data_IF_566896911488
#
_entry.id   IF_566896911488
#
_cell.length_a   1.000
_cell.length_b   1.000
_cell.length_c   1.000
_cell.angle_alpha   90.00
_cell.angle_beta   90.00
_cell.angle_gamma   90.00
#
_symmetry.space_group_name_H-M   'P 1'
#
loop_
_entity.id
_entity.type
_entity.pdbx_description
1 polymer ?
#
# COMPACT_ATOMS: atom_id res chain seq x y z
N UNK A 1 -26.97 -17.67 12.20
CA UNK A 1 -26.68 -16.79 13.21
C UNK A 1 -25.76 -16.96 14.10
N UNK A 2 -24.79 -15.48 13.47
CA UNK A 2 -23.36 -15.55 13.85
C UNK A 2 -23.28 -15.55 15.82
N UNK A 3 -22.73 -16.49 16.79
CA UNK A 3 -22.73 -16.18 17.93
C UNK A 3 -21.92 -15.35 18.35
N UNK A 4 -22.45 -13.85 19.27
CA UNK A 4 -21.04 -12.87 20.38
C UNK A 4 -20.31 -13.64 20.83
N UNK A 5 -20.46 -14.55 21.63
CA UNK A 5 -19.71 -15.80 22.20
C UNK A 5 -18.61 -16.15 21.21
N UNK A 6 -18.98 -16.20 20.17
CA UNK A 6 -18.01 -16.85 19.38
C UNK A 6 -16.87 -16.05 18.86
N UNK A 7 -17.49 -14.63 18.37
CA UNK A 7 -16.84 -13.24 18.04
C UNK A 7 -15.77 -13.45 19.62
N UNK A 8 -16.55 -12.92 20.58
CA UNK A 8 -15.62 -12.69 21.56
C UNK A 8 -14.13 -13.56 21.49
N UNK A 9 -14.35 -15.06 21.29
CA UNK A 9 -13.31 -15.82 22.06
C UNK A 9 -12.26 -15.71 20.83
N UNK A 10 -12.78 -15.56 19.13
CA UNK A 10 -12.05 -15.37 18.24
C UNK A 10 -11.62 -14.05 18.52
N UNK A 11 -11.56 -13.09 18.84
CA UNK A 11 -11.30 -11.84 18.81
C UNK A 11 -10.13 -12.11 20.25
N UNK A 12 -10.56 -12.20 21.40
CA UNK A 12 -9.02 -12.75 22.00
C UNK A 12 -8.19 -13.24 22.08
N UNK A 13 -8.26 -14.71 21.52
CA UNK A 13 -7.55 -15.37 21.01
C UNK A 13 -6.80 -15.02 19.90
N UNK A 14 -7.20 -14.33 18.64
CA UNK A 14 -6.26 -13.69 17.95
C UNK A 14 -5.50 -12.34 18.29
N UNK A 15 -6.02 -11.42 19.04
CA UNK A 15 -5.48 -10.36 19.40
C UNK A 15 -4.30 -10.94 20.65
N UNK A 16 -4.39 -11.73 21.04
CA UNK A 16 -3.38 -13.18 22.17
C UNK A 16 -2.33 -13.44 20.99
N UNK A 17 -2.35 -14.14 20.32
CA UNK A 17 -1.41 -14.40 19.41
C UNK A 17 -1.14 -13.30 18.74
N UNK A 18 -1.20 -12.05 18.01
CA UNK A 18 -1.19 -10.48 17.43
C UNK A 18 -0.52 -9.88 18.84
N UNK A 19 -0.39 -10.27 20.05
CA UNK A 19 0.60 -9.92 20.82
C UNK A 19 1.59 -10.28 21.21
N UNK A 20 2.41 -11.54 20.95
CA UNK A 20 3.06 -12.35 21.40
C UNK A 20 3.95 -12.28 20.18
N UNK A 21 3.35 -12.68 18.74
CA UNK A 21 4.20 -12.31 17.62
C UNK A 21 4.83 -11.08 17.37
N UNK A 22 4.30 -9.86 18.03
CA UNK A 22 4.57 -8.46 17.81
C UNK A 22 5.87 -8.34 19.26
N UNK A 23 5.61 -8.95 20.64
CA UNK A 23 6.57 -9.51 21.25
C UNK A 23 7.85 -10.36 20.99
N UNK A 24 7.76 -11.18 20.29
CA UNK A 24 8.80 -11.87 19.48
C UNK A 24 9.19 -11.55 18.37
N UNK A 25 8.50 -11.16 17.54
CA UNK A 25 9.22 -9.61 16.63
C UNK A 25 10.21 -8.75 17.17
N UNK A 26 10.01 -7.83 18.20
CA UNK A 26 10.18 -7.22 18.65
C UNK A 26 11.37 -7.33 19.19
N UNK A 27 11.61 -8.74 19.89
CA UNK A 27 12.89 -9.20 20.10
C UNK A 27 14.02 -9.78 19.23
N UNK A 28 13.06 -10.31 18.58
CA UNK A 28 14.30 -10.98 16.89
C UNK A 28 14.55 -9.92 16.47
N UNK A 29 13.88 -8.78 15.94
CA UNK A 29 14.47 -7.54 15.37
C UNK A 29 15.23 -7.00 16.03
N UNK A 30 15.35 -7.07 17.47
CA UNK A 30 17.02 -5.82 18.23
C UNK A 30 17.74 -6.75 18.34
N UNK A 31 17.89 -8.18 18.47
CA UNK A 31 18.79 -9.59 17.81
C UNK A 31 18.91 -10.02 16.50
N UNK A 32 18.58 -10.22 15.80
CA UNK A 32 19.16 -10.06 14.40
C UNK A 32 18.66 -9.12 13.71
N UNK A 33 19.06 -8.14 13.48
CA UNK A 33 18.99 -6.86 12.69
C UNK A 33 19.69 -7.25 11.45
N UNK A 34 20.43 -7.91 11.31
CA UNK A 34 21.00 -8.62 9.65
C UNK A 34 19.69 -9.00 8.83
N UNK A 35 18.67 -9.68 9.60
CA UNK A 35 17.86 -10.80 8.66
C UNK A 35 16.21 -9.69 8.71
N UNK A 36 16.41 -9.00 9.99
CA UNK A 36 15.24 -7.98 10.01
C UNK A 36 15.46 -6.14 8.98
N UNK A 37 17.11 -5.90 8.86
CA UNK A 37 17.07 -4.44 8.05
C UNK A 37 18.28 -4.86 7.40
N UNK A 38 18.01 -6.19 6.02
CA UNK A 38 18.76 -5.97 4.97
C UNK A 38 19.14 -5.29 4.17
N UNK A 39 18.22 -4.10 3.81
CA UNK A 39 18.53 -3.70 2.72
C UNK A 39 19.09 -1.77 3.23
N UNK A 40 18.65 -1.98 4.77
CA UNK A 40 19.65 -0.77 5.79
C UNK A 40 20.80 -1.18 5.37
N UNK A 41 20.95 -1.88 5.97
CA UNK A 41 22.90 -2.38 6.62
C UNK A 41 23.22 -2.95 4.70
N UNK A 42 22.63 -3.22 3.89
CA UNK A 42 23.31 -2.95 2.69
C UNK A 42 23.89 -1.44 2.12
N UNK A 43 22.74 -0.69 1.78
CA UNK A 43 22.66 0.89 1.27
C UNK A 43 23.70 1.51 2.57
N UNK A 44 23.38 1.35 3.45
CA UNK A 44 24.58 1.62 4.69
C UNK A 44 25.98 1.56 4.60
N UNK A 45 26.44 -0.07 4.58
CA UNK A 45 27.67 -0.07 4.96
C UNK A 45 28.31 -0.82 3.29
N UNK A 46 27.65 -1.59 2.49
CA UNK A 46 28.34 -1.76 1.18
C UNK A 46 28.07 -0.99 0.38
N UNK A 47 26.95 -0.08 -0.10
CA UNK A 47 26.90 0.68 -1.37
C UNK A 47 26.75 2.02 -0.90
N UNK A 48 27.56 2.30 0.12
CA UNK A 48 27.18 3.53 0.64
C UNK A 48 28.00 5.07 -0.09
N UNK A 49 29.02 4.13 -0.81
CA UNK A 49 29.76 5.22 -1.51
C UNK A 49 29.21 5.45 -3.31
N UNK A 50 28.32 4.75 -3.55
CA UNK A 50 27.39 4.20 -4.91
C UNK A 50 25.73 5.43 -4.83
N UNK A 51 25.76 5.46 -3.68
CA UNK A 51 24.29 6.32 -3.44
C UNK A 51 24.52 7.70 -3.03
N UNK A 52 23.55 8.58 -3.54
CA UNK A 52 23.46 10.13 -3.28
C UNK A 52 23.84 10.20 -1.51
N UNK A 53 23.98 11.32 -1.12
CA UNK A 53 24.70 11.62 0.25
C UNK A 53 23.38 11.97 0.85
N UNK A 54 22.56 12.54 0.29
CA UNK A 54 21.07 13.01 0.65
C UNK A 54 20.61 11.67 1.20
N UNK A 55 20.55 10.58 0.26
CA UNK A 55 19.86 9.43 0.46
C UNK A 55 20.34 8.65 1.81
N UNK A 56 21.81 8.81 1.96
CA UNK A 56 22.21 7.57 3.08
C UNK A 56 22.21 8.73 4.51
N UNK A 57 22.25 10.23 4.56
CA UNK A 57 21.74 11.07 5.38
C UNK A 57 20.30 10.65 6.37
N UNK A 58 19.50 10.72 4.99
CA UNK A 58 18.01 10.34 5.35
C UNK A 58 17.87 8.84 6.07
N UNK A 59 18.47 8.06 5.35
CA UNK A 59 18.95 6.64 6.65
C UNK A 59 19.37 6.44 7.58
N UNK A 60 20.67 7.45 7.74
CA UNK A 60 20.91 7.56 9.27
C UNK A 60 19.74 8.54 10.45
N UNK A 61 19.31 9.59 9.90
CA UNK A 61 18.39 10.02 10.59
C UNK A 61 17.39 9.05 10.64
N UNK A 62 16.74 7.93 10.11
CA UNK A 62 16.06 6.87 10.52
C UNK A 62 16.43 5.53 11.59
N UNK A 63 17.86 6.07 11.64
CA UNK A 63 18.66 4.54 12.64
C UNK A 63 17.44 4.38 13.67
N UNK A 64 17.36 3.32 13.23
CA UNK A 64 16.37 2.29 14.70
C UNK A 64 17.27 2.27 15.95
N UNK A 65 16.97 2.63 16.84
CA UNK A 65 17.53 2.31 17.91
C UNK A 65 17.37 1.13 18.21
N UNK A 66 17.87 0.49 19.12
CA UNK A 66 17.33 -1.17 19.64
C UNK A 66 16.71 -1.28 20.39
N UNK A 67 15.67 -0.04 20.56
CA UNK A 67 14.75 -0.42 21.49
C UNK A 67 13.11 -0.57 21.24
N UNK A 68 12.55 -1.09 21.84
CA UNK A 68 11.40 -2.88 22.00
C UNK A 68 10.34 -1.82 20.63
N UNK A 69 10.22 -0.27 21.40
CA UNK A 69 9.35 0.25 20.10
C UNK A 69 9.75 1.80 19.11
N UNK A 70 11.08 1.43 19.13
CA UNK A 70 11.73 2.57 17.89
C UNK A 70 11.72 2.65 16.78
N UNK A 71 10.87 1.45 16.32
CA UNK A 71 10.61 1.52 14.62
C UNK A 71 9.44 2.07 14.49
N UNK A 72 8.79 2.52 15.89
CA UNK A 72 7.09 2.70 15.65
C UNK A 72 7.21 4.61 14.96
N UNK A 73 8.24 4.88 15.38
CA UNK A 73 8.62 6.69 15.23
C UNK A 73 9.12 7.06 13.90
N UNK A 74 9.74 6.19 13.54
CA UNK A 74 10.13 6.69 11.68
C UNK A 74 9.11 6.28 11.08
N UNK A 75 8.42 5.38 11.51
CA UNK A 75 6.94 4.82 10.53
C UNK A 75 6.22 6.02 10.80
N UNK A 76 5.65 6.47 11.37
CA UNK A 76 4.50 7.33 11.58
C UNK A 76 5.62 8.77 10.96
N UNK A 77 6.34 9.06 11.32
CA UNK A 77 6.83 10.74 11.40
C UNK A 77 7.62 11.03 9.68
N UNK A 78 8.23 10.00 9.40
CA UNK A 78 8.81 9.70 8.22
C UNK A 78 7.51 10.84 6.95
N UNK A 79 8.48 12.17 6.67
CA UNK A 79 8.00 12.97 5.51
C UNK A 79 7.50 11.86 4.26
N UNK A 80 6.51 12.42 3.24
CA UNK A 80 6.33 12.06 1.83
C UNK A 80 7.25 11.78 1.17
N UNK A 81 8.07 13.14 1.11
CA UNK A 81 8.90 12.90 -0.01
C UNK A 81 10.23 12.22 0.51
N UNK A 82 10.57 12.12 1.46
CA UNK A 82 11.75 11.44 2.69
C UNK A 82 11.01 10.02 1.89
N UNK A 83 10.08 9.96 2.09
CA UNK A 83 9.52 8.19 1.90
C UNK A 83 9.85 7.70 0.55
N UNK A 84 9.53 8.92 -0.15
CA UNK A 84 9.90 8.61 -2.04
C UNK A 84 11.03 7.96 -2.42
N UNK A 85 11.72 9.06 -2.11
CA UNK A 85 13.25 9.09 -2.32
C UNK A 85 14.17 7.57 -1.53
N UNK A 86 13.44 7.40 -0.59
CA UNK A 86 14.09 6.39 0.24
C UNK A 86 13.70 4.77 -0.14
N UNK A 87 11.97 4.32 -0.40
CA UNK A 87 11.44 3.39 -0.89
C UNK A 87 11.71 3.19 -2.60
N UNK A 88 11.79 4.34 -3.09
CA UNK A 88 11.28 4.36 -4.58
C UNK A 88 9.84 4.33 -5.06
N UNK A 89 9.30 4.55 -6.35
CA UNK A 89 8.16 4.89 -6.46
C UNK A 89 6.99 3.78 -6.68
N UNK A 90 7.11 2.50 -6.70
CA UNK A 90 6.30 1.52 -6.30
C UNK A 90 6.16 1.17 -4.66
N UNK A 91 6.88 0.89 -4.57
CA UNK A 91 6.97 0.79 -2.63
C UNK A 91 6.29 2.15 -1.89
N UNK A 92 6.24 3.04 -2.80
CA UNK A 92 5.45 4.50 -2.17
C UNK A 92 4.52 4.91 -2.44
N UNK A 93 4.18 4.43 -3.40
CA UNK A 93 2.62 4.25 -4.01
C UNK A 93 1.86 3.14 -3.15
N UNK A 94 2.33 1.77 -2.84
CA UNK A 94 1.87 1.34 -2.03
C UNK A 94 1.37 1.55 -0.58
N UNK A 95 2.25 2.07 0.12
CA UNK A 95 2.36 2.53 1.45
C UNK A 95 1.38 3.49 1.42
N UNK A 96 1.16 4.59 0.66
CA UNK A 96 0.11 5.52 0.37
C UNK A 96 -0.99 4.80 0.40
N UNK A 97 -1.14 3.97 -0.57
CA UNK A 97 -2.93 3.29 -0.73
C UNK A 97 -3.30 2.70 0.60
N UNK A 98 -1.90 1.94 1.45
CA UNK A 98 -2.52 1.75 2.43
C UNK A 98 -2.84 2.70 3.45
N UNK A 99 -2.51 4.16 3.57
CA UNK A 99 -2.39 5.12 4.40
C UNK A 99 -3.74 5.75 3.63
N UNK A 100 -4.43 5.70 2.43
CA UNK A 100 -5.46 5.53 2.34
C UNK A 100 -6.82 4.85 2.98
N UNK A 101 -6.37 4.03 2.56
CA UNK A 101 -7.44 2.55 3.45
C UNK A 101 -7.73 2.99 4.75
N UNK A 102 -6.57 3.51 5.91
CA UNK A 102 -6.85 3.87 6.85
C UNK A 102 -7.12 5.00 7.12
N UNK A 103 -7.08 6.23 6.47
CA UNK A 103 -8.07 7.19 6.19
C UNK A 103 -9.11 7.26 6.24
N UNK A 104 -9.43 6.32 4.95
CA UNK A 104 -11.19 5.37 4.57
C UNK A 104 -11.93 5.38 5.95
N UNK A 105 -11.18 4.27 6.24
CA UNK A 105 -12.02 4.07 7.49
C UNK A 105 -11.85 4.43 8.85
N UNK A 106 -10.78 5.23 9.10
CA UNK A 106 -10.55 6.24 10.41
C UNK A 106 -11.88 7.42 10.02
N UNK A 107 -12.13 7.87 9.25
CA UNK A 107 -12.89 8.83 8.71
C UNK A 107 -14.63 8.02 8.74
N UNK A 108 -14.97 7.32 8.41
CA UNK A 108 -16.18 6.58 8.68
C UNK A 108 -16.66 5.99 9.75
N UNK A 109 -15.41 5.48 10.68
CA UNK A 109 -15.57 5.25 11.85
C UNK A 109 -16.53 5.85 12.77
N UNK A 110 -16.19 7.11 12.71
CA UNK A 110 -16.84 7.73 13.91
C UNK A 110 -18.85 7.94 13.44
N UNK A 111 -18.99 8.09 12.39
CA UNK A 111 -20.72 8.17 11.81
C UNK A 111 -21.15 6.54 12.00
N UNK A 112 -20.67 5.31 11.66
CA UNK A 112 -20.53 4.35 11.94
C UNK A 112 -20.64 4.14 13.68
N UNK A 113 -19.83 4.20 14.05
CA UNK A 113 -20.13 3.97 15.18
C UNK A 113 -20.93 4.51 16.74
N UNK A 114 -21.00 5.85 16.22
CA UNK A 114 -21.76 6.74 17.06
C UNK A 114 -23.74 7.69 16.75
N UNK A 115 -23.42 6.82 14.87
CA UNK A 115 -24.88 6.80 14.67
C UNK A 115 -25.50 5.49 14.15
N UNK A 116 -24.35 4.92 13.45
CA UNK A 116 -25.54 3.44 12.27
C UNK A 116 -25.63 2.46 13.56
N UNK A 117 -24.52 2.10 14.48
CA UNK A 117 -24.19 1.39 15.89
C UNK A 117 -25.89 1.24 16.55
N UNK A 118 -26.33 2.56 16.98
CA UNK A 118 -27.42 2.84 18.03
C UNK A 118 -28.61 2.38 17.72
N UNK A 119 -28.47 3.21 16.19
CA UNK A 119 -29.99 2.93 15.23
C UNK A 119 -30.76 1.76 14.69
N UNK A 120 -28.86 0.51 14.65
CA UNK A 120 -29.30 -0.77 13.97
C UNK A 120 -29.97 -1.46 15.75
N UNK A 121 -29.51 -1.47 16.93
CA UNK A 121 -29.41 -1.85 18.26
C UNK A 121 -30.70 -1.64 18.49
N UNK A 122 -31.27 -0.27 18.41
CA UNK A 122 -32.29 0.22 18.94
C UNK A 122 -33.77 -0.04 17.74
N UNK A 123 -32.98 -0.97 16.63
CA UNK A 123 -34.39 -1.36 15.44
C UNK A 123 -35.54 -1.31 15.36
N UNK A 124 -35.80 -2.68 16.32
CA UNK A 124 -37.48 -2.95 16.90
C UNK A 124 -37.78 -4.29 16.16
N UNK A 125 -36.68 -5.28 15.70
CA UNK A 125 -37.08 -6.44 14.80
C UNK A 125 -36.86 -7.61 16.32
N UNK A 126 -36.37 -6.83 17.13
CA UNK A 126 -35.96 -8.21 18.09
C UNK A 126 -34.82 -9.19 17.82
N UNK A 127 -34.04 -8.41 16.55
CA UNK A 127 -32.73 -9.50 16.34
C UNK A 127 -32.06 -10.12 17.39
N UNK A 128 -31.36 -11.08 17.38
CA UNK A 128 -30.18 -11.50 18.58
C UNK A 128 -29.31 -11.67 18.48
N UNK A 129 -28.17 -11.68 19.13
CA UNK A 129 -26.68 -12.26 18.86
C UNK A 129 -26.05 -10.91 17.64
N UNK A 130 -25.47 -11.11 16.62
CA UNK A 130 -24.81 -10.08 15.55
C UNK A 130 -25.69 -9.50 14.90
N UNK A 131 -27.16 -9.97 14.28
CA UNK A 131 -28.02 -9.94 13.69
C UNK A 131 -28.59 -8.33 14.66
N UNK A 132 -28.25 -7.63 15.66
CA UNK A 132 -29.07 -6.88 15.96
C UNK A 132 -28.03 -5.40 15.58
N UNK A 133 -26.85 -5.29 15.14
CA UNK A 133 -26.01 -4.78 14.84
C UNK A 133 -26.01 -4.65 12.66
N UNK A 134 -26.96 -4.97 12.60
CA UNK A 134 -26.93 -5.09 11.19
C UNK A 134 -28.69 -4.45 10.71
N UNK A 135 -28.82 -3.81 9.79
CA UNK A 135 -29.91 -3.29 8.91
C UNK A 135 -31.16 -3.87 8.76
N UNK A 136 -30.81 -5.34 9.35
CA UNK A 136 -32.15 -6.66 9.66
C UNK A 136 -33.03 -5.80 10.69
N UNK A 137 -31.91 -5.82 11.64
CA UNK A 137 -33.14 -5.53 12.98
C UNK A 137 -33.92 -4.41 12.96
N UNK A 138 -33.87 -3.70 12.06
CA UNK A 138 -34.87 -2.12 11.93
C UNK A 138 -36.20 -2.59 11.21
N UNK A 139 -37.31 -2.27 12.05
CA UNK A 139 -38.57 -2.59 11.18
C UNK A 139 -38.88 -1.79 10.13
N UNK A 140 -39.66 -2.70 9.12
CA UNK A 140 -40.00 -1.79 7.83
C UNK A 140 -41.07 -0.94 7.94
N UNK A 141 -40.94 0.12 7.05
CA UNK A 141 -40.84 1.53 7.23
C UNK A 141 -40.53 1.88 8.32
N UNK A 142 -39.80 1.80 8.98
CA UNK A 142 -39.21 2.69 9.78
C UNK A 142 -38.35 4.19 9.45
N UNK A 143 -38.42 5.36 9.54
CA UNK A 143 -37.94 6.12 9.59
C UNK A 143 -36.67 6.38 9.98
N UNK A 144 -36.49 5.71 10.76
CA UNK A 144 -34.51 5.06 11.06
C UNK A 144 -33.58 4.73 9.80
N UNK A 145 -34.07 3.88 8.86
CA UNK A 145 -33.96 3.93 7.47
C UNK A 145 -32.90 5.28 7.11
N UNK A 146 -33.51 5.83 6.75
CA UNK A 146 -32.72 7.72 6.58
C UNK A 146 -31.79 7.63 6.53
N UNK A 147 -30.89 7.19 7.92
CA UNK A 147 -29.67 7.42 8.46
C UNK A 147 -28.89 6.74 7.86
N UNK A 148 -29.26 5.20 7.52
CA UNK A 148 -28.91 4.53 6.53
C UNK A 148 -28.30 5.29 5.45
N UNK A 149 -29.55 5.58 4.25
CA UNK A 149 -29.45 6.16 3.52
C UNK A 149 -28.28 7.54 3.57
N UNK A 150 -28.60 8.58 4.16
CA UNK A 150 -27.49 9.58 4.81
C UNK A 150 -25.97 8.95 4.66
N UNK A 151 -25.95 7.70 5.38
CA UNK A 151 -24.87 7.26 5.52
C UNK A 151 -24.08 6.87 4.00
N UNK A 152 -24.90 6.31 3.55
CA UNK A 152 -24.25 5.45 1.85
C UNK A 152 -24.08 6.85 1.22
N UNK A 153 -24.80 8.25 0.86
CA UNK A 153 -24.39 9.46 0.27
C UNK A 153 -23.13 10.02 1.26
N UNK A 154 -22.92 10.10 2.61
CA UNK A 154 -21.46 10.65 2.83
C UNK A 154 -20.71 9.70 3.06
N UNK A 155 -20.36 8.30 3.05
CA UNK A 155 -19.39 7.18 3.03
C UNK A 155 -18.77 7.86 1.38
N UNK A 156 -19.74 7.52 0.47
CA UNK A 156 -19.71 7.37 -1.03
C UNK A 156 -19.15 9.09 -1.45
N UNK A 157 -19.40 10.11 -1.07
CA UNK A 157 -18.78 11.21 -0.92
C UNK A 157 -17.28 11.17 -0.46
N UNK A 158 -17.54 11.20 0.85
CA UNK A 158 -15.66 10.78 1.58
C UNK A 158 -14.57 10.10 0.78
N UNK A 159 -15.28 8.97 0.22
CA UNK A 159 -14.69 8.10 -0.14
C UNK A 159 -13.91 8.42 -1.79
N UNK A 160 -14.97 9.40 -2.34
CA UNK A 160 -14.53 9.75 -4.21
C UNK A 160 -13.65 10.83 -3.31
N UNK A 161 -14.26 11.91 -2.36
CA UNK A 161 -12.95 12.79 -2.18
C UNK A 161 -11.66 12.39 -1.89
N UNK A 162 -11.26 11.53 -0.92
CA UNK A 162 -9.97 10.94 -0.46
C UNK A 162 -9.32 10.25 -1.71
N UNK A 163 -10.30 9.30 -2.28
CA UNK A 163 -9.64 9.32 -3.85
C UNK A 163 -8.95 9.93 -4.73
N UNK A 164 -9.92 11.20 -5.33
CA UNK A 164 -9.51 12.01 -5.99
C UNK A 164 -7.96 13.17 -5.30
N UNK A 165 -8.47 13.43 -3.86
CA UNK A 165 -6.89 13.72 -3.31
C UNK A 165 -6.12 12.70 -3.82
N UNK A 166 -5.59 11.32 -3.32
CA UNK A 166 -4.98 10.70 -3.69
C UNK A 166 -4.42 10.75 -4.97
N UNK A 167 -5.42 10.66 -5.84
CA UNK A 167 -5.00 10.31 -7.16
C UNK A 167 -3.77 11.69 -7.94
N UNK A 168 -4.45 12.62 -7.27
CA UNK A 168 -3.58 13.79 -7.77
C UNK A 168 -2.49 13.96 -7.59
N UNK A 169 -2.02 13.39 -5.99
CA UNK A 169 -0.84 13.18 -5.82
C UNK A 169 -0.09 12.19 -6.32
N UNK A 170 -0.72 11.25 -6.41
CA UNK A 170 0.28 9.80 -7.34
C UNK A 170 0.16 10.67 -8.97
N UNK A 171 -0.50 11.13 -9.49
CA UNK A 171 -0.15 11.72 -10.85
C UNK A 171 1.17 12.66 -11.26
N UNK A 172 1.12 13.35 -10.24
CA UNK A 172 2.10 14.43 -9.70
C UNK A 172 3.79 13.50 -9.68
N UNK A 173 3.90 12.67 -8.56
CA UNK A 173 4.84 11.60 -8.35
C UNK A 173 5.13 10.79 -9.57
N UNK A 174 4.05 10.21 -9.96
CA UNK A 174 4.31 9.26 -11.35
C UNK A 174 5.10 10.13 -12.74
N UNK A 175 4.48 11.32 -12.81
CA UNK A 175 4.74 12.32 -13.81
C UNK A 175 6.50 12.79 -13.20
N UNK A 176 7.00 12.64 -12.19
CA UNK A 176 7.97 13.27 -11.48
C UNK A 176 9.20 11.85 -11.61
N UNK A 177 8.63 10.73 -11.85
CA UNK A 177 9.31 9.60 -11.74
C UNK A 177 9.20 8.57 -13.32
N UNK A 178 9.00 9.23 -14.07
CA UNK A 178 8.73 9.11 -15.60
C UNK A 178 9.82 10.08 -16.16
N UNK A 179 10.27 11.60 -15.77
CA UNK A 179 10.73 12.41 -16.36
C UNK A 179 12.40 12.04 -15.78
N UNK A 180 12.56 10.58 -14.88
CA UNK A 180 14.19 10.11 -14.37
C UNK A 180 14.33 9.54 -15.24
N UNK A 181 15.94 10.29 -15.68
CA UNK A 181 16.62 9.00 -17.22
C UNK A 181 16.95 7.98 -16.68
N UNK A 182 16.05 7.15 -16.99
CA UNK A 182 16.36 5.21 -16.67
C UNK A 182 16.78 4.44 -17.60
N UNK A 183 17.66 3.53 -17.90
CA UNK A 183 18.36 2.66 -18.73
C UNK A 183 17.30 1.75 -19.61
N UNK A 184 16.04 1.76 -18.54
CA UNK A 184 14.63 1.12 -18.99
C UNK A 184 14.05 1.81 -20.39
N UNK A 185 13.98 3.51 -20.17
CA UNK A 185 13.48 3.66 -20.85
C UNK A 185 13.75 3.85 -22.51
N UNK A 186 14.95 3.73 -22.41
CA UNK A 186 15.74 3.74 -24.15
C UNK A 186 15.36 2.11 -24.96
N UNK A 187 15.18 1.62 -23.78
CA UNK A 187 14.74 -0.59 -24.40
C UNK A 187 13.69 -0.30 -24.81
N UNK A 188 13.24 -1.12 -26.12
CA UNK A 188 11.48 -1.27 -26.41
C UNK A 188 11.93 -2.76 -26.67
N UNK A 189 11.19 -3.69 -25.82
CA UNK A 189 10.76 -4.76 -26.22
C UNK A 189 9.98 -5.48 -27.68
N UNK A 190 10.76 -5.80 -28.62
CA UNK A 190 9.77 -6.11 -29.85
C UNK A 190 9.40 -7.55 -29.46
N UNK A 191 8.38 -8.00 -29.72
CA UNK A 191 7.49 -9.14 -29.60
C UNK A 191 7.03 -9.73 -30.91
N UNK A 192 6.48 -10.88 -31.05
CA UNK A 192 6.26 -11.43 -32.51
C UNK A 192 6.62 -10.83 -34.10
N UNK A 193 7.98 -11.52 -34.48
CA UNK A 193 8.84 -11.40 -35.49
C UNK A 193 8.10 -12.15 -35.89
N UNK A 194 7.70 -11.69 -37.42
CA UNK A 194 7.29 -12.66 -38.59
C UNK A 194 7.95 -13.96 -38.61
N UNK A 195 7.34 -15.59 -39.38
CA UNK A 195 8.37 -16.39 -39.51
C UNK A 195 8.93 -16.70 -40.14
N UNK A 196 9.03 -15.52 -41.46
CA UNK A 196 9.77 -15.54 -42.27
C UNK A 196 11.23 -14.49 -42.13
N UNK A 197 10.96 -13.33 -41.33
CA UNK A 197 12.40 -13.22 -40.62
C UNK A 197 13.27 -14.02 -39.76
N UNK A 198 12.01 -15.21 -38.96
CA UNK A 198 12.63 -15.93 -37.84
C UNK A 198 13.40 -16.60 -39.02
N UNK A 199 13.18 -17.30 -39.70
CA UNK A 199 13.70 -18.61 -40.95
C UNK A 199 14.57 -18.17 -42.11
N UNK A 200 14.64 -16.60 -42.58
CA UNK A 200 15.37 -16.38 -42.97
C UNK A 200 17.08 -15.88 -42.32
N UNK A 201 16.96 -15.69 -40.89
CA UNK A 201 17.65 -15.84 -40.04
C UNK A 201 18.81 -16.53 -39.21
N UNK A 202 18.97 -18.09 -39.97
CA UNK A 202 19.54 -19.39 -39.53
C UNK A 202 20.82 -19.37 -38.83
N UNK A 203 21.63 -18.42 -38.38
CA UNK A 203 22.55 -18.29 -37.36
C UNK A 203 22.35 -17.06 -36.42
N UNK A 204 22.99 -16.50 -35.89
CA UNK A 204 22.65 -15.91 -34.06
C UNK A 204 21.99 -14.30 -34.80
N UNK A 205 21.13 -14.25 -34.02
CA UNK A 205 20.00 -13.39 -34.38
C UNK A 205 20.31 -12.02 -34.36
N UNK A 206 21.52 -11.74 -33.41
CA UNK A 206 21.98 -10.22 -33.25
C UNK A 206 22.51 -9.31 -34.11
N UNK A 207 23.29 -9.96 -35.28
CA UNK A 207 23.69 -8.93 -36.03
C UNK A 207 22.93 -8.50 -37.34
N UNK A 208 22.14 -9.66 -37.98
CA UNK A 208 21.27 -9.27 -39.14
C UNK A 208 19.94 -8.08 -38.61
N UNK A 209 19.35 -8.65 -37.07
CA UNK A 209 18.17 -7.88 -36.15
C UNK A 209 19.08 -6.40 -36.03
N UNK A 210 20.34 -6.17 -36.06
CA UNK A 210 20.96 -5.04 -35.74
C UNK A 210 20.93 -4.06 -37.31
N UNK A 211 21.39 -4.96 -38.22
CA UNK A 211 21.68 -4.28 -39.56
C UNK A 211 20.01 -3.52 -39.92
N UNK A 212 18.63 -4.37 -39.77
CA UNK A 212 17.51 -3.96 -39.95
C UNK A 212 16.84 -2.78 -39.55
N UNK A 213 17.33 -2.97 -37.84
CA UNK A 213 17.27 -1.69 -36.92
C UNK A 213 17.93 -0.68 -37.32
N UNK A 214 18.62 -0.75 -37.71
CA UNK A 214 19.99 0.33 -38.68
C UNK A 214 19.51 0.86 -39.69
N UNK A 215 19.08 0.19 -40.36
CA UNK A 215 18.49 -0.11 -41.89
C UNK A 215 17.15 1.31 -41.37
N UNK A 216 16.33 0.91 -40.46
CA UNK A 216 14.99 1.45 -40.51
C UNK A 216 14.87 2.73 -39.72
N UNK A 217 16.14 2.70 -38.80
CA UNK A 217 15.84 3.91 -37.68
C UNK A 217 17.82 4.20 -38.19
N UNK A 218 18.33 4.98 -38.82
CA UNK A 218 19.61 5.38 -39.16
C UNK A 218 20.27 6.71 -37.99
N UNK A 219 18.99 7.42 -37.13
CA UNK A 219 19.44 8.31 -36.77
C UNK A 219 19.76 8.22 -35.12
N UNK A 220 19.32 6.67 -34.44
CA UNK A 220 18.94 6.37 -33.47
C UNK A 220 19.67 4.88 -32.85
N UNK A 221 20.86 4.93 -33.86
CA UNK A 221 21.18 3.82 -33.53
C UNK A 221 23.31 4.30 -33.13
#
# INVERSE_FOLDING_TARGET
MASIAAFITSLIFNTGITLILLVVFCILRSRFDFVYQPNFKLLTEIVSKKIPETKLALLRKLTLSSSFFAWLTPAFKINTNELYELVGFDAFVYLRFLRLCFRIAAFSLPYAALVLIPINVYGGNDQVGMDILTLGNISQQSGKLWAHLIGVWLFSFLVYYLLYAEWQVYVEYRQRHLKENKENHFSVLVTQLPPEVVSILHIPLDEDLKKLVQQIFPDQT
#
